data_IF_854419316323
#
_entry.id   IF_854419316323
#
_cell.length_a   1.000
_cell.length_b   1.000
_cell.length_c   1.000
_cell.angle_alpha   90.00
_cell.angle_beta   90.00
_cell.angle_gamma   90.00
#
_symmetry.space_group_name_H-M   'P 1'
#
loop_
_entity.id
_entity.type
_entity.pdbx_description
1 polymer ?
#
# COMPACT_ATOMS: atom_id res chain seq x y z
N UNK A 1 13.10 30.75 -31.18
CA UNK A 1 13.58 29.68 -31.16
C UNK A 1 13.68 28.44 -29.60
N UNK A 2 14.93 28.68 -29.15
CA UNK A 2 15.16 28.42 -28.06
C UNK A 2 13.99 27.81 -27.04
N UNK A 3 13.27 28.97 -26.79
CA UNK A 3 12.03 29.00 -25.51
C UNK A 3 10.78 28.24 -26.23
N UNK A 4 11.08 28.03 -27.75
CA UNK A 4 9.43 27.00 -28.33
C UNK A 4 10.03 25.49 -28.38
N UNK A 5 11.72 25.54 -27.96
CA UNK A 5 11.82 24.01 -28.39
C UNK A 5 12.18 23.06 -26.84
N UNK A 6 11.98 24.39 -25.69
CA UNK A 6 11.77 24.24 -24.41
C UNK A 6 10.43 23.82 -24.07
N UNK A 7 9.78 24.47 -24.56
CA UNK A 7 8.09 24.43 -24.15
C UNK A 7 7.68 23.24 -24.47
N UNK A 8 8.12 22.77 -25.95
CA UNK A 8 7.90 21.24 -26.65
C UNK A 8 8.47 19.97 -25.80
N UNK A 9 9.61 20.28 -25.15
CA UNK A 9 10.00 19.32 -24.19
C UNK A 9 9.38 19.26 -22.84
N UNK A 10 9.42 20.36 -22.46
CA UNK A 10 8.19 20.41 -21.23
C UNK A 10 6.76 19.61 -21.64
N UNK A 11 6.75 19.93 -22.62
CA UNK A 11 4.91 19.50 -23.07
C UNK A 11 5.19 17.78 -23.39
N UNK A 12 6.40 17.33 -23.63
CA UNK A 12 6.69 15.61 -24.33
C UNK A 12 6.71 15.43 -22.62
N UNK A 13 7.20 15.88 -21.46
CA UNK A 13 8.10 15.47 -20.08
C UNK A 13 6.22 15.24 -19.06
N UNK A 14 5.63 16.19 -19.26
CA UNK A 14 4.34 15.73 -18.91
C UNK A 14 3.91 14.92 -19.54
N UNK A 15 3.48 14.49 -20.79
CA UNK A 15 2.84 13.24 -21.36
C UNK A 15 4.11 12.49 -20.57
N UNK A 16 4.57 12.36 -19.81
CA UNK A 16 5.14 11.05 -19.68
C UNK A 16 5.36 10.82 -17.90
N UNK A 17 4.67 11.79 -17.27
CA UNK A 17 4.39 11.96 -16.03
C UNK A 17 5.67 12.93 -15.20
N UNK A 18 6.46 13.50 -15.61
CA UNK A 18 6.95 14.47 -15.05
C UNK A 18 6.59 15.84 -14.76
N UNK A 19 6.61 16.37 -13.59
CA UNK A 19 6.46 18.03 -13.32
C UNK A 19 7.73 18.49 -13.68
N UNK A 20 7.31 19.78 -14.38
CA UNK A 20 8.55 20.37 -14.13
C UNK A 20 7.68 21.95 -14.00
N UNK A 21 8.57 22.40 -12.81
CA UNK A 21 8.03 23.61 -12.12
C UNK A 21 8.69 25.26 -12.82
N UNK A 22 9.84 24.84 -13.92
CA UNK A 22 10.55 25.99 -14.58
C UNK A 22 11.55 25.26 -15.52
N UNK A 23 11.11 26.20 -16.78
CA UNK A 23 11.52 25.94 -18.00
C UNK A 23 13.36 25.57 -18.21
N UNK A 24 13.76 26.72 -17.63
CA UNK A 24 15.42 26.07 -17.24
C UNK A 24 15.82 24.89 -16.84
N UNK A 25 14.72 23.96 -15.76
CA UNK A 25 14.91 22.68 -15.61
C UNK A 25 15.37 22.11 -16.51
N UNK A 26 14.66 21.95 -17.63
CA UNK A 26 14.68 21.09 -18.53
C UNK A 26 15.72 20.98 -19.62
N UNK A 27 16.59 22.34 -19.30
CA UNK A 27 18.16 21.88 -20.21
C UNK A 27 18.92 21.31 -19.20
N UNK A 28 18.61 22.07 -17.81
CA UNK A 28 19.77 21.39 -16.59
C UNK A 28 19.73 19.75 -16.78
N UNK A 29 18.51 19.39 -16.85
CA UNK A 29 18.49 17.58 -16.92
C UNK A 29 18.78 17.08 -18.29
N UNK A 30 19.01 17.16 -19.14
CA UNK A 30 19.68 17.17 -20.42
C UNK A 30 20.77 17.21 -20.40
N UNK A 31 21.51 18.40 -19.58
CA UNK A 31 22.85 18.26 -19.09
C UNK A 31 23.23 17.44 -18.13
N UNK A 32 22.38 16.46 -17.71
CA UNK A 32 23.26 15.56 -16.42
C UNK A 32 23.99 14.49 -17.23
N UNK A 33 24.79 14.02 -16.16
CA UNK A 33 26.10 12.78 -16.60
C UNK A 33 25.04 11.68 -16.01
N UNK A 34 25.18 12.00 -14.38
CA UNK A 34 24.97 11.23 -13.25
C UNK A 34 23.82 11.65 -12.70
N UNK A 35 22.76 10.23 -12.52
CA UNK A 35 21.40 10.26 -11.98
C UNK A 35 21.29 9.34 -10.83
N UNK A 36 21.61 10.04 -9.35
CA UNK A 36 21.45 9.06 -8.16
C UNK A 36 19.72 9.21 -7.69
N UNK A 37 19.54 8.40 -7.55
CA UNK A 37 18.22 7.92 -7.32
C UNK A 37 17.84 7.33 -5.69
N UNK A 38 17.26 7.83 -4.82
CA UNK A 38 17.24 6.56 -3.93
C UNK A 38 15.70 5.96 -4.26
N UNK A 39 16.13 4.25 -4.08
CA UNK A 39 14.87 3.30 -4.08
C UNK A 39 13.53 3.67 -3.11
N UNK A 40 13.34 3.85 -2.08
CA UNK A 40 12.14 3.51 -0.81
C UNK A 40 11.56 4.28 -1.86
N UNK A 41 10.24 4.57 -2.22
CA UNK A 41 9.18 5.22 -2.98
C UNK A 41 9.34 6.28 -4.21
N UNK A 42 10.57 5.95 -4.71
CA UNK A 42 11.09 6.16 -5.90
C UNK A 42 11.00 5.42 -6.94
N UNK A 43 11.90 3.98 -6.41
CA UNK A 43 12.18 2.92 -7.94
C UNK A 43 10.89 1.82 -7.38
N UNK A 44 10.60 1.78 -5.83
CA UNK A 44 9.48 1.34 -5.39
C UNK A 44 8.36 2.22 -5.14
N UNK A 45 7.13 1.19 -4.96
CA UNK A 45 5.97 2.37 -4.40
C UNK A 45 5.77 2.59 -3.09
N UNK A 46 6.66 1.90 -2.16
CA UNK A 46 6.95 1.83 -0.71
C UNK A 46 5.82 1.86 0.10
N UNK A 47 5.29 0.62 -0.51
CA UNK A 47 3.89 -0.21 -0.25
C UNK A 47 4.64 -2.05 0.03
N UNK A 48 3.48 -2.19 1.48
CA UNK A 48 4.42 -3.62 1.42
C UNK A 48 3.44 -4.42 1.23
N UNK A 49 3.73 -5.85 1.25
CA UNK A 49 2.21 -6.45 1.26
C UNK A 49 2.86 -8.47 1.88
N UNK A 50 1.84 -8.53 2.19
CA UNK A 50 1.99 -9.99 3.08
C UNK A 50 1.90 -10.64 2.03
N UNK A 51 2.89 -11.84 1.58
CA UNK A 51 3.17 -12.94 0.66
C UNK A 51 2.78 -13.87 0.80
N UNK A 52 3.18 -14.26 2.86
CA UNK A 52 3.10 -15.82 2.99
C UNK A 52 2.52 -15.58 4.57
N UNK A 53 2.23 -16.36 5.31
CA UNK A 53 1.56 -17.00 6.79
C UNK A 53 1.81 -18.02 7.00
N UNK A 54 2.76 -18.46 8.43
CA UNK A 54 3.42 -19.55 8.76
C UNK A 54 2.35 -19.47 10.12
N UNK A 55 1.17 -20.18 10.20
CA UNK A 55 0.06 -20.67 11.14
C UNK A 55 0.16 -21.96 11.76
N UNK A 56 0.42 -22.32 12.89
CA UNK A 56 -0.30 -24.08 13.25
C UNK A 56 0.57 -25.07 11.96
N UNK A 57 1.93 -25.07 11.85
CA UNK A 57 2.43 -25.65 10.94
C UNK A 57 2.06 -25.41 9.18
N UNK A 58 1.25 -24.85 8.86
CA UNK A 58 0.76 -24.59 7.62
C UNK A 58 1.41 -23.67 7.14
N UNK A 59 2.10 -23.13 5.91
CA UNK A 59 2.47 -22.14 5.10
C UNK A 59 1.50 -21.54 3.94
N UNK A 60 0.55 -20.71 4.37
CA UNK A 60 -0.20 -19.87 3.45
C UNK A 60 0.43 -19.00 2.36
N UNK A 61 0.19 -18.95 0.92
CA UNK A 61 1.21 -18.34 0.16
C UNK A 61 -0.28 -17.16 -0.10
N UNK A 62 -0.36 -15.77 0.23
CA UNK A 62 -0.92 -14.81 -0.19
C UNK A 62 -0.72 -13.60 -1.46
N UNK A 63 -1.62 -13.98 -2.33
CA UNK A 63 -2.09 -13.54 -3.58
C UNK A 63 -2.34 -11.58 -3.58
N UNK A 64 -1.80 -11.56 -4.91
CA UNK A 64 -1.92 -9.91 -4.73
C UNK A 64 -0.64 -8.93 -4.49
N UNK A 65 -0.62 -7.79 -4.75
CA UNK A 65 0.30 -6.37 -4.82
C UNK A 65 -0.26 -5.14 -4.24
N UNK A 66 0.23 -4.72 -3.56
CA UNK A 66 0.17 -3.57 -2.70
C UNK A 66 -0.89 -3.31 -2.14
N UNK A 67 -1.77 -2.17 -2.12
CA UNK A 67 -3.20 -2.74 -1.41
C UNK A 67 -4.80 -2.68 -1.85
N UNK A 68 -4.09 -3.25 -2.81
CA UNK A 68 -5.33 -4.29 -3.54
C UNK A 68 -5.98 -5.65 -3.04
N UNK A 69 -7.30 -5.30 -2.60
CA UNK A 69 -8.04 -6.24 -1.60
C UNK A 69 -8.41 -7.52 -2.26
N UNK A 70 -8.38 -7.45 -3.66
CA UNK A 70 -8.41 -8.73 -4.63
C UNK A 70 -7.19 -9.67 -4.66
N UNK A 71 -7.34 -11.14 -3.79
CA UNK A 71 -6.59 -11.64 -3.66
C UNK A 71 -6.87 -12.94 -2.84
N UNK A 72 -5.95 -14.32 -3.17
CA UNK A 72 -6.51 -15.53 -2.60
C UNK A 72 -5.22 -16.11 -1.53
N UNK A 73 -5.71 -16.95 -0.63
CA UNK A 73 -5.45 -17.52 -0.11
C UNK A 73 -4.58 -18.71 -0.53
N UNK A 74 -3.63 -19.74 -1.00
CA UNK A 74 -3.48 -20.64 -1.29
C UNK A 74 -2.81 -21.71 0.02
N UNK A 75 -3.20 -22.76 0.15
CA UNK A 75 -2.35 -23.46 0.67
C UNK A 75 -1.84 -24.64 -0.39
N UNK A 76 -0.73 -25.27 -0.50
CA UNK A 76 -0.24 -26.26 -1.38
C UNK A 76 -0.10 -25.73 -2.97
N UNK A 77 -0.38 -24.25 -3.44
CA UNK A 77 -0.72 -23.57 -4.79
C UNK A 77 -1.93 -24.07 -5.07
N UNK A 78 -2.81 -24.75 -4.53
CA UNK A 78 -4.71 -24.71 -4.28
C UNK A 78 -5.60 -23.70 -3.23
N UNK A 79 -6.47 -23.04 -3.93
CA UNK A 79 -7.20 -21.88 -2.96
C UNK A 79 -7.83 -22.34 -1.97
N UNK A 80 -7.34 -21.85 -0.95
CA UNK A 80 -8.07 -22.15 0.36
C UNK A 80 -8.76 -20.73 1.20
N UNK A 81 -10.09 -21.32 1.38
CA UNK A 81 -10.73 -20.18 2.43
C UNK A 81 -10.15 -20.02 3.72
N UNK A 82 -9.81 -19.25 4.29
CA UNK A 82 -9.37 -18.33 5.22
C UNK A 82 -9.91 -18.81 6.66
N UNK A 83 -11.11 -19.33 6.28
CA UNK A 83 -12.40 -19.23 7.53
C UNK A 83 -12.69 -20.90 7.98
N UNK A 84 -11.76 -21.77 6.89
CA UNK A 84 -12.05 -23.02 7.32
C UNK A 84 -10.64 -23.26 8.21
N UNK A 85 -9.57 -22.40 8.49
CA UNK A 85 -8.71 -22.63 9.34
C UNK A 85 -8.58 -21.65 10.80
N UNK A 86 -9.42 -22.08 11.85
CA UNK A 86 -9.44 -21.61 12.98
C UNK A 86 -8.29 -20.16 13.23
N UNK A 87 -6.89 -20.88 13.27
CA UNK A 87 -5.26 -20.33 13.62
C UNK A 87 -5.34 -19.27 12.62
N UNK A 88 -5.51 -19.69 11.23
CA UNK A 88 -4.98 -18.33 10.06
C UNK A 88 -5.92 -17.15 10.68
N UNK A 89 -7.67 -17.67 10.78
CA UNK A 89 -8.46 -16.63 11.04
C UNK A 89 -8.35 -15.73 11.75
N UNK A 90 -7.91 -16.32 13.44
CA UNK A 90 -7.58 -15.46 14.42
C UNK A 90 -5.83 -14.65 14.53
N UNK A 91 -5.43 -15.99 13.28
CA UNK A 91 -3.95 -14.39 13.15
C UNK A 91 -4.20 -13.53 12.24
N UNK A 92 -5.45 -13.27 11.35
CA UNK A 92 -5.93 -11.87 10.67
C UNK A 92 -6.58 -11.13 11.61
N UNK A 93 -7.32 -11.80 12.64
CA UNK A 93 -7.89 -10.82 13.12
C UNK A 93 -7.29 -10.23 14.35
N UNK A 94 -6.36 -10.69 14.92
CA UNK A 94 -5.34 -10.14 15.66
C UNK A 94 -4.52 -8.98 14.84
N UNK A 95 -4.03 -9.59 13.61
CA UNK A 95 -2.96 -8.20 12.89
C UNK A 95 -4.39 -7.00 12.66
N UNK A 96 -5.46 -6.81 13.01
CA UNK A 96 -6.49 -5.80 12.10
C UNK A 96 -6.41 -5.42 13.70
N UNK A 97 -6.40 -5.76 14.80
CA UNK A 97 -6.81 -5.20 15.83
C UNK A 97 -6.04 -4.77 16.48
N UNK A 98 -3.84 -5.21 16.53
CA UNK A 98 -3.64 -4.76 17.29
C UNK A 98 -2.69 -3.69 15.78
N UNK A 99 -3.37 -3.04 15.38
CA UNK A 99 -3.18 -2.11 14.46
C UNK A 99 -3.77 -0.96 14.55
N UNK A 100 -2.98 0.03 13.92
CA UNK A 100 -3.36 1.74 13.91
C UNK A 100 -3.33 1.50 12.20
N UNK A 101 -3.19 1.55 11.66
CA UNK A 101 -3.22 1.69 9.75
C UNK A 101 -4.81 1.42 9.62
N UNK A 102 -4.94 2.48 8.93
CA UNK A 102 -6.37 2.31 8.20
C UNK A 102 -6.52 2.45 6.66
N UNK A 103 -7.32 1.11 6.32
CA UNK A 103 -7.29 1.11 4.51
C UNK A 103 -8.41 1.84 4.34
N UNK A 104 -8.88 2.72 3.51
CA UNK A 104 -9.35 4.02 2.64
C UNK A 104 -9.41 3.26 1.01
N UNK A 105 -10.60 3.06 1.14
CA UNK A 105 -10.96 3.13 -0.83
C UNK A 105 -10.93 4.53 -1.29
N UNK A 106 -10.48 5.01 -2.48
CA UNK A 106 -10.41 5.95 -2.71
C UNK A 106 -11.14 6.14 -4.01
N UNK A 107 -12.62 6.93 -3.96
CA UNK A 107 -13.59 7.20 -4.54
C UNK A 107 -12.87 8.20 -5.50
N UNK A 108 -13.43 8.00 -7.09
CA UNK A 108 -12.87 8.44 -7.75
C UNK A 108 -13.46 9.81 -8.25
N UNK A 109 -13.62 10.75 -7.21
CA UNK A 109 -14.43 12.55 -7.23
C UNK A 109 -13.69 13.10 -8.95
N UNK A 110 -14.87 13.11 -10.15
CA UNK A 110 -14.50 13.72 -11.31
C UNK A 110 -14.73 15.24 -10.78
N UNK A 111 -13.76 16.08 -10.53
CA UNK A 111 -13.67 17.24 -10.56
C UNK A 111 -12.57 17.98 -10.95
N UNK A 112 -12.42 18.14 -12.13
CA UNK A 112 -11.90 18.88 -12.82
C UNK A 112 -11.33 18.08 -14.44
N UNK A 113 -12.08 18.99 -15.26
CA UNK A 113 -11.50 18.61 -16.95
C UNK A 113 -9.92 18.36 -16.92
N UNK A 114 -9.11 18.26 -16.12
CA UNK A 114 -8.00 18.11 -16.41
C UNK A 114 -6.69 17.52 -15.57
N UNK A 115 -7.30 16.99 -14.34
CA UNK A 115 -6.69 15.89 -13.84
C UNK A 115 -6.99 14.53 -13.91
N UNK A 116 -6.61 13.49 -14.79
CA UNK A 116 -6.97 11.98 -14.43
C UNK A 116 -6.28 11.63 -13.41
N UNK A 117 -7.14 11.39 -12.41
CA UNK A 117 -7.00 10.89 -11.27
C UNK A 117 -6.53 9.26 -11.02
N UNK A 118 -5.26 9.55 -11.18
CA UNK A 118 -4.29 8.31 -11.09
C UNK A 118 -4.88 7.92 -9.55
N UNK A 119 -4.73 6.77 -9.49
CA UNK A 119 -5.36 6.24 -8.20
C UNK A 119 -6.90 6.28 -7.82
N UNK A 120 -8.03 5.70 -8.66
CA UNK A 120 -9.11 5.02 -8.02
C UNK A 120 -8.60 3.60 -7.63
N UNK A 121 -8.57 3.27 -6.03
CA UNK A 121 -7.90 2.21 -5.69
C UNK A 121 -7.71 2.30 -4.34
N UNK A 122 -7.51 1.04 -3.22
CA UNK A 122 -7.46 1.28 -2.18
C UNK A 122 -6.05 2.15 -1.73
N UNK A 123 -6.07 2.54 -0.55
CA UNK A 123 -4.40 3.30 0.25
C UNK A 123 -4.70 3.04 1.82
N UNK A 124 -3.64 3.05 1.91
CA UNK A 124 -3.40 3.11 3.50
C UNK A 124 -3.07 4.26 4.20
N UNK A 125 -3.54 4.75 4.91
CA UNK A 125 -3.00 5.65 6.01
C UNK A 125 -2.78 4.56 7.25
N UNK A 126 -1.13 5.46 7.53
CA UNK A 126 -0.18 4.92 8.78
C UNK A 126 0.95 4.49 8.32
N UNK A 127 1.23 2.95 9.31
CA UNK A 127 2.37 2.66 8.77
C UNK A 127 2.38 1.25 7.92
N UNK A 128 3.02 1.20 6.96
CA UNK A 128 2.97 0.58 5.37
C UNK A 128 3.19 -1.11 6.09
N UNK A 129 3.86 -1.01 6.88
CA UNK A 129 4.01 -2.83 7.31
C UNK A 129 2.59 -3.17 7.82
N UNK A 130 2.39 -2.28 8.60
CA UNK A 130 0.85 -2.24 8.87
C UNK A 130 -0.27 -2.30 8.57
N UNK A 131 -0.39 -1.58 7.36
CA UNK A 131 -1.21 -1.74 6.28
C UNK A 131 -0.92 -2.96 5.50
N UNK A 132 -0.01 -3.64 4.97
CA UNK A 132 0.25 -4.87 4.47
C UNK A 132 -0.94 -5.53 5.32
N UNK A 133 -0.48 -5.77 6.79
CA UNK A 133 -1.37 -6.73 7.67
C UNK A 133 -3.22 -6.76 7.40
N UNK A 134 -3.65 -5.03 7.79
CA UNK A 134 -4.90 -5.01 7.23
C UNK A 134 -5.27 -5.19 5.61
N UNK A 135 -4.36 -5.53 4.92
CA UNK A 135 -4.88 -5.83 3.63
C UNK A 135 -4.81 -6.81 3.20
N UNK A 136 -3.52 -7.92 4.46
CA UNK A 136 -4.04 -9.54 4.06
C UNK A 136 -5.42 -9.92 5.26
N UNK A 137 -5.72 -9.26 5.45
CA UNK A 137 -7.56 -9.67 6.33
C UNK A 137 -8.49 -9.46 5.56
N UNK A 138 -8.37 -8.24 5.00
CA UNK A 138 -9.43 -7.72 4.21
C UNK A 138 -9.51 -8.75 2.93
N UNK A 139 -8.63 -9.31 2.34
CA UNK A 139 -8.51 -10.58 1.39
C UNK A 139 -9.30 -11.53 1.79
N UNK A 140 -9.23 -11.75 3.11
CA UNK A 140 -9.76 -12.69 3.65
C UNK A 140 -11.22 -12.50 3.82
N UNK A 141 -11.96 -11.46 3.83
CA UNK A 141 -13.23 -10.57 4.34
C UNK A 141 -12.98 -10.37 5.69
N UNK A 142 -12.26 -9.53 6.46
CA UNK A 142 -11.99 -9.78 7.77
C UNK A 142 -11.87 -7.93 8.04
N UNK A 143 -12.75 -7.59 8.53
CA UNK A 143 -12.76 -6.26 8.75
C UNK A 143 -12.77 -5.62 10.09
N UNK A 144 -11.83 -4.29 10.15
CA UNK A 144 -12.06 -4.22 11.73
C UNK A 144 -13.53 -3.70 12.37
N UNK A 145 -14.11 -3.60 11.51
CA UNK A 145 -15.20 -2.61 12.03
C UNK A 145 -16.69 -3.48 12.61
N UNK A 146 -16.08 -4.79 12.50
CA UNK A 146 -17.17 -5.93 11.80
C UNK A 146 -16.35 -6.75 13.56
N UNK A 147 -14.91 -6.65 13.71
CA UNK A 147 -14.24 -7.71 15.12
C UNK A 147 -14.72 -6.55 16.19
N UNK A 148 -14.60 -4.93 15.89
CA UNK A 148 -14.53 -4.10 17.00
C UNK A 148 -15.97 -4.59 17.59
N UNK A 149 -16.90 -4.93 17.36
CA UNK A 149 -18.34 -4.72 17.89
C UNK A 149 -18.58 -5.89 18.49
N UNK A 150 -17.51 -6.95 18.64
CA UNK A 150 -17.53 -8.45 19.24
C UNK A 150 -16.13 -7.86 19.90
N UNK A 151 -15.31 -7.41 20.03
CA UNK A 151 -13.73 -6.83 20.74
C UNK A 151 -13.17 -6.00 20.40
N UNK A 152 -14.08 -4.84 21.66
CA UNK A 152 -13.56 -3.69 21.72
C UNK A 152 -12.09 -3.49 22.37
N UNK A 153 -11.58 -2.61 21.70
CA UNK A 153 -10.13 -2.16 21.98
C UNK A 153 -10.51 -1.31 23.20
N UNK A 154 -9.78 -1.73 24.59
CA UNK A 154 -9.96 -1.30 25.53
C UNK A 154 -8.97 -0.51 25.74
N UNK A 155 -7.60 -0.57 25.66
CA UNK A 155 -6.34 0.13 26.03
C UNK A 155 -5.47 -0.40 24.57
N UNK A 156 -4.39 0.85 25.03
CA UNK A 156 -3.33 0.22 23.97
C UNK A 156 -1.94 0.62 24.90
N UNK A 157 -0.80 -0.42 24.35
CA UNK A 157 0.09 0.37 24.81
C UNK A 157 0.96 0.46 23.75
N UNK A 158 1.66 1.94 22.84
CA UNK A 158 2.04 1.83 21.84
C UNK A 158 3.28 1.16 21.51
N UNK A 159 3.42 1.40 20.59
CA UNK A 159 4.89 0.58 19.39
C UNK A 159 6.02 1.25 20.41
N UNK A 160 6.89 1.28 21.09
CA UNK A 160 8.14 1.34 21.44
C UNK A 160 9.71 0.72 21.08
N UNK A 161 10.34 1.23 20.76
CA UNK A 161 11.69 0.70 19.43
C UNK A 161 12.34 -0.29 20.49
N UNK A 162 12.17 0.40 21.71
CA UNK A 162 13.48 -0.24 23.14
C UNK A 162 12.51 -1.92 23.14
N UNK A 163 11.14 -2.11 23.33
CA UNK A 163 10.37 -2.83 23.32
C UNK A 163 9.99 -4.28 22.10
N UNK A 164 10.60 -2.99 20.87
CA UNK A 164 10.16 -3.53 19.46
C UNK A 164 8.65 -4.40 19.49
N UNK A 165 7.64 -3.93 20.22
CA UNK A 165 6.38 -4.13 20.18
C UNK A 165 5.37 -3.14 20.58
N UNK A 166 4.26 -3.43 19.97
CA UNK A 166 3.05 -2.75 20.42
C UNK A 166 1.73 -4.35 20.94
N UNK A 167 1.21 -3.23 22.17
CA UNK A 167 0.36 -4.36 22.56
C UNK A 167 -1.51 -3.36 22.76
N UNK A 168 -2.15 -4.42 22.39
CA UNK A 168 -3.60 -4.04 22.89
C UNK A 168 -4.72 -5.18 23.49
#
# INVERSE_FOLDING_TARGET
IVTVALALGVQRMIKRNAIIRKLPAVETLGCTTVICSDKTGTLTQNAMTVGKILTDGNLYDVTGAGYDIRGKFLLNKQEFDPKKDKCLQECLEISVLCNNSVLKHNNVSITGLWRKTVNAGWSIEGDPTEGALVVAAAKANIWRNEIEKKQRRMAEIPFESERCRMSV
#
